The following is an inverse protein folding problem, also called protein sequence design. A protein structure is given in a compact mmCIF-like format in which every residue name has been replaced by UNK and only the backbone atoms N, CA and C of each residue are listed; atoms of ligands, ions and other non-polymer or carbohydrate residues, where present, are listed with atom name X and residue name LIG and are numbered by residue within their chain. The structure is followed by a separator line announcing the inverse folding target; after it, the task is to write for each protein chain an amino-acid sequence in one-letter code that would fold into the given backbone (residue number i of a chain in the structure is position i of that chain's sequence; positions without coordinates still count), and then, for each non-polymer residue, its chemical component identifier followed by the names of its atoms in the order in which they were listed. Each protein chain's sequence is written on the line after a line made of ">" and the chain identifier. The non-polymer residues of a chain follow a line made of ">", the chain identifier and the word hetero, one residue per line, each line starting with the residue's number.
data_IF_838630125293
#
_entry.id   IF_838630125293
#
_cell.length_a   1.000
_cell.length_b   1.000
_cell.length_c   1.000
_cell.angle_alpha   90.00
_cell.angle_beta   90.00
_cell.angle_gamma   90.00
#
_symmetry.space_group_name_H-M   'P 1'
#
loop_
_entity.id
_entity.type
_entity.pdbx_description
1 polymer ?
#
# COMPACT_ATOMS: atom_id res chain seq x y z
N UNK A 1 3.96 8.76 -4.09
CA UNK A 1 2.09 8.92 -3.89
C UNK A 1 2.01 9.99 -5.09
N UNK A 2 0.80 9.91 -5.15
CA UNK A 2 -0.13 10.84 -6.24
C UNK A 2 0.20 12.16 -5.84
N UNK A 3 0.57 13.19 -6.21
CA UNK A 3 0.13 14.39 -6.08
C UNK A 3 -1.26 15.36 -5.91
N UNK A 4 -2.03 14.97 -5.04
CA UNK A 4 -3.63 14.73 -5.10
C UNK A 4 -3.62 16.36 -5.29
N UNK A 5 -3.26 16.95 -4.33
CA UNK A 5 -3.03 18.82 -4.25
C UNK A 5 -2.89 18.93 -5.75
N UNK A 6 -1.80 19.25 -6.59
CA UNK A 6 -1.85 19.19 -7.80
C UNK A 6 -3.05 18.88 -8.56
N UNK A 7 -3.28 17.23 -8.57
CA UNK A 7 -4.45 16.99 -9.26
C UNK A 7 -5.58 17.30 -9.14
N UNK A 8 -6.25 18.04 -7.50
CA UNK A 8 -7.40 18.60 -7.46
C UNK A 8 -7.26 20.00 -7.93
N UNK A 9 -6.31 21.01 -7.81
CA UNK A 9 -6.12 22.54 -8.69
C UNK A 9 -6.84 22.11 -9.75
N UNK A 10 -6.25 20.88 -10.85
CA UNK A 10 -6.34 20.99 -12.52
C UNK A 10 -8.10 20.55 -12.03
N UNK A 11 -8.26 19.74 -11.61
CA UNK A 11 -9.89 19.32 -11.47
C UNK A 11 -10.82 20.93 -11.08
N UNK A 12 -10.60 21.21 -10.34
CA UNK A 12 -11.13 22.67 -10.10
C UNK A 12 -11.45 23.34 -11.38
N UNK A 13 -9.94 23.89 -12.16
CA UNK A 13 -9.80 24.09 -13.15
C UNK A 13 -10.71 23.95 -14.20
N UNK A 14 -10.73 22.57 -14.55
CA UNK A 14 -10.90 21.87 -15.86
C UNK A 14 -12.48 21.38 -15.57
N UNK A 15 -12.87 21.73 -14.23
CA UNK A 15 -14.66 21.60 -13.57
C UNK A 15 -14.65 19.93 -13.89
N UNK A 16 -13.59 18.94 -13.35
CA UNK A 16 -13.33 17.74 -13.69
C UNK A 16 -13.85 17.31 -12.08
N UNK A 17 -14.19 15.95 -12.22
CA UNK A 17 -14.58 15.39 -10.51
C UNK A 17 -12.87 14.46 -10.78
N UNK A 18 -12.66 14.91 -9.24
CA UNK A 18 -11.64 13.55 -8.85
C UNK A 18 -12.06 12.15 -7.90
N UNK A 19 -11.18 11.14 -8.73
CA UNK A 19 -11.84 9.54 -7.98
C UNK A 19 -10.47 9.83 -7.86
N UNK A 20 -9.96 8.76 -6.81
CA UNK A 20 -8.99 8.46 -5.78
C UNK A 20 -9.16 6.70 -5.55
N UNK A 21 -8.47 5.54 -6.12
CA UNK A 21 -8.22 4.39 -5.40
C UNK A 21 -7.46 4.70 -4.18
N UNK A 22 -7.78 4.23 -3.01
CA UNK A 22 -6.77 4.67 -1.88
C UNK A 22 -6.66 3.18 -1.50
N UNK A 23 -6.47 2.06 -2.25
CA UNK A 23 -6.69 0.25 -1.60
C UNK A 23 -5.61 -0.13 -0.89
N UNK A 24 -4.32 1.06 -1.04
CA UNK A 24 -3.23 0.80 -0.58
C UNK A 24 -2.57 1.87 0.36
N UNK A 25 -3.81 2.52 0.86
CA UNK A 25 -3.58 3.99 1.95
C UNK A 25 -4.41 4.00 3.06
N UNK A 26 -5.74 3.47 3.04
CA UNK A 26 -6.62 3.49 3.60
C UNK A 26 -6.11 2.56 4.75
N UNK A 27 -7.05 3.44 6.23
CA UNK A 27 -6.12 2.57 7.42
C UNK A 27 -4.62 2.90 8.00
N UNK A 28 -3.98 3.31 7.08
CA UNK A 28 -2.55 3.66 7.88
C UNK A 28 -1.98 5.14 6.98
N UNK A 29 -2.10 5.53 6.49
CA UNK A 29 -1.93 6.85 5.28
C UNK A 29 -3.28 8.31 6.44
N UNK A 30 -2.42 9.21 6.57
CA UNK A 30 -3.21 10.47 7.17
C UNK A 30 -3.09 10.40 8.52
N UNK A 31 -3.16 11.34 9.65
CA UNK A 31 -3.17 11.59 10.99
C UNK A 31 -4.15 10.31 11.40
N UNK A 32 -5.48 10.11 10.82
CA UNK A 32 -6.53 9.34 11.49
C UNK A 32 -5.98 7.95 10.52
N UNK A 33 -5.55 7.89 9.70
CA UNK A 33 -5.46 6.76 8.88
C UNK A 33 -6.88 6.57 8.12
N UNK A 34 -6.89 7.81 7.76
CA UNK A 34 -8.38 7.33 6.46
C UNK A 34 -8.05 8.21 5.14
N UNK A 35 -6.45 8.12 4.38
CA UNK A 35 -6.08 7.65 3.12
C UNK A 35 -5.16 9.02 3.15
N UNK A 36 -4.58 8.70 1.38
CA UNK A 36 -3.99 10.14 0.42
C UNK A 36 -5.07 11.03 0.79
N UNK A 37 -5.60 11.06 1.00
CA UNK A 37 -6.37 12.66 1.01
C UNK A 37 -6.77 12.77 1.78
N UNK A 38 -6.55 12.19 2.87
CA UNK A 38 -6.39 13.17 5.02
C UNK A 38 -4.90 13.38 4.77
N UNK A 39 -4.13 12.42 4.07
CA UNK A 39 -2.76 12.69 4.26
C UNK A 39 -2.05 14.12 3.72
N UNK A 40 -2.46 14.64 2.12
CA UNK A 40 -2.79 15.81 1.60
C UNK A 40 -3.52 16.89 1.87
N UNK A 41 -4.40 16.56 3.28
CA UNK A 41 -5.15 17.96 3.38
C UNK A 41 -6.64 18.12 2.13
N UNK A 42 -6.98 16.98 1.57
CA UNK A 42 -7.38 17.41 0.37
C UNK A 42 -8.82 16.84 0.28
N UNK A 43 -9.55 15.89 1.38
CA UNK A 43 -10.36 15.11 1.32
C UNK A 43 -11.63 15.76 0.96
N UNK A 44 -12.10 16.93 1.29
CA UNK A 44 -13.09 17.64 0.85
C UNK A 44 -13.31 18.07 -0.53
N UNK A 45 -12.19 18.07 -1.53
CA UNK A 45 -11.92 17.97 -3.05
C UNK A 45 -12.03 16.33 -3.40
N UNK A 46 -12.20 15.27 -3.18
CA UNK A 46 -12.51 14.38 -3.36
C UNK A 46 -13.70 13.72 -3.64
N UNK A 47 -14.34 13.63 -5.16
CA UNK A 47 -15.79 13.25 -5.43
C UNK A 47 -15.91 11.77 -4.88
N UNK A 48 -15.30 11.07 -5.65
CA UNK A 48 -15.36 9.39 -5.21
C UNK A 48 -13.75 8.74 -4.50
N UNK A 49 -13.75 7.69 -3.78
CA UNK A 49 -12.94 7.47 -3.09
C UNK A 49 -13.09 5.54 -3.39
N UNK A 50 -12.64 5.15 -3.57
CA UNK A 50 -12.53 4.12 -3.84
C UNK A 50 -11.20 2.60 -2.71
N UNK A 51 -11.63 2.13 -2.16
CA UNK A 51 -10.31 1.06 -1.43
C UNK A 51 -11.20 -0.15 -1.28
N UNK A 52 -10.42 -1.12 -0.62
CA UNK A 52 -10.33 -2.41 -0.49
C UNK A 52 -10.48 -2.64 0.94
N UNK A 53 -11.49 -3.97 1.40
CA UNK A 53 -11.60 -4.35 2.47
C UNK A 53 -10.34 -5.50 2.80
N UNK A 54 -9.79 -5.97 1.69
CA UNK A 54 -8.83 -7.19 1.70
C UNK A 54 -7.40 -6.87 2.02
N UNK A 55 -6.97 -5.31 2.63
CA UNK A 55 -5.99 -5.16 2.96
C UNK A 55 -5.97 -4.63 4.27
N UNK A 56 -5.80 -3.85 4.27
CA UNK A 56 -5.26 -2.94 6.12
C UNK A 56 -6.38 -3.18 6.69
N UNK A 57 -7.92 -3.34 6.24
CA UNK A 57 -9.52 -3.60 6.87
C UNK A 57 -9.41 -4.75 7.06
N UNK A 58 -8.49 -5.85 6.66
CA UNK A 58 -8.44 -7.49 7.67
C UNK A 58 -9.52 -8.03 6.90
N UNK A 59 -10.65 -7.24 6.46
CA UNK A 59 -11.83 -8.41 5.70
C UNK A 59 -11.25 -9.29 4.89
N UNK A 60 -10.53 -9.72 4.31
CA UNK A 60 -9.89 -10.52 3.66
C UNK A 60 -10.69 -10.69 2.02
N UNK A 61 -11.72 -10.24 1.86
CA UNK A 61 -12.15 -9.47 0.69
C UNK A 61 -13.16 -8.24 0.84
N UNK A 62 -13.56 -7.93 -0.36
CA UNK A 62 -14.45 -6.94 -0.53
C UNK A 62 -13.69 -5.15 -1.00
N UNK A 63 -14.87 -4.60 -1.16
CA UNK A 63 -14.37 -3.00 -1.71
C UNK A 63 -15.16 -2.23 -1.34
N UNK A 64 -15.21 -1.23 -1.72
CA UNK A 64 -16.04 -0.13 -1.04
C UNK A 64 -15.79 1.23 -1.74
N UNK A 65 -16.58 1.75 -2.42
CA UNK A 65 -17.15 3.38 -3.27
C UNK A 65 -17.79 4.24 -2.17
N UNK A 66 -17.35 5.41 -1.78
CA UNK A 66 -17.56 6.47 -1.06
C UNK A 66 -17.46 7.52 -1.50
N UNK A 67 -18.28 8.62 -1.51
CA UNK A 67 -18.76 9.76 -2.37
C UNK A 67 -20.05 10.41 -2.45
N UNK A 68 -20.25 11.46 -2.95
CA UNK A 68 -21.69 11.88 -2.94
C UNK A 68 -22.63 10.59 -3.08
N UNK A 69 -23.84 11.09 -2.07
CA UNK A 69 -25.13 10.14 -2.02
C UNK A 69 -25.62 9.78 -3.78
N UNK A 70 -25.91 10.84 -4.48
CA UNK A 70 -26.21 10.75 -5.81
C UNK A 70 -25.51 9.91 -6.54
N UNK A 71 -24.19 9.49 -6.33
CA UNK A 71 -23.17 8.65 -7.03
C UNK A 71 -23.12 7.84 -6.64
N UNK A 72 -23.24 7.49 -5.24
CA UNK A 72 -23.50 6.21 -5.16
C UNK A 72 -25.26 5.77 -4.51
N UNK A 73 -25.78 6.29 -5.14
CA UNK A 73 -27.44 5.68 -5.80
C UNK A 73 -27.01 5.42 -7.22
N UNK A 74 -26.72 6.39 -7.64
CA UNK A 74 -26.57 5.74 -9.42
C UNK A 74 -26.00 4.59 -9.34
N UNK A 75 -24.77 4.18 -8.62
CA UNK A 75 -23.59 3.13 -8.53
C UNK A 75 -24.55 2.08 -8.29
N UNK A 76 -25.81 2.58 -7.32
CA UNK A 76 -26.20 1.30 -6.87
C UNK A 76 -27.32 0.52 -7.81
N UNK A 77 -27.88 1.42 -8.98
CA UNK A 77 -28.64 1.28 -9.73
C UNK A 77 -27.95 0.90 -11.15
N UNK A 78 -27.06 1.20 -11.51
CA UNK A 78 -26.34 1.06 -12.93
C UNK A 78 -24.83 -0.02 -12.57
N UNK A 79 -24.26 -0.17 -11.38
CA UNK A 79 -23.52 -0.75 -11.30
C UNK A 79 -23.34 -2.54 -11.97
N UNK A 80 -23.20 -2.80 -12.66
CA UNK A 80 -23.26 -4.65 -12.93
C UNK A 80 -23.04 -5.14 -12.16
N UNK A 81 -21.72 -5.16 -11.26
CA UNK A 81 -20.84 -5.76 -10.06
C UNK A 81 -22.01 -6.11 -9.11
N UNK A 82 -22.68 -4.80 -8.68
CA UNK A 82 -23.07 -4.82 -7.77
C UNK A 82 -24.65 -5.32 -8.11
N UNK A 83 -25.11 -4.97 -8.76
CA UNK A 83 -26.82 -5.86 -9.12
C UNK A 83 -26.65 -7.41 -9.38
N UNK A 84 -25.73 -7.76 -10.29
CA UNK A 84 -25.16 -9.16 -10.43
C UNK A 84 -24.65 -9.87 -9.76
N UNK A 85 -24.15 -9.43 -8.62
CA UNK A 85 -23.04 -9.96 -7.81
C UNK A 85 -23.74 -10.55 -6.21
N UNK A 86 -23.19 -11.29 -5.78
CA UNK A 86 -23.74 -12.13 -4.50
C UNK A 86 -23.25 -11.10 -3.20
N UNK A 87 -23.84 -10.13 -2.43
CA UNK A 87 -23.77 -9.52 -1.10
C UNK A 87 -22.49 -10.48 -0.55
N UNK A 88 -21.39 -9.46 0.01
CA UNK A 88 -20.39 -9.85 1.00
C UNK A 88 -20.87 -11.05 2.32
N UNK A 89 -20.17 -11.70 2.52
CA UNK A 89 -20.48 -12.90 3.46
C UNK A 89 -20.61 -11.81 4.65
N UNK A 90 -21.34 -12.07 5.78
CA UNK A 90 -21.68 -11.66 6.67
C UNK A 90 -20.09 -11.55 7.74
N UNK A 91 -19.57 -12.68 8.00
CA UNK A 91 -18.02 -11.88 8.51
C UNK A 91 -17.28 -11.39 8.27
N UNK A 92 -17.16 -11.53 7.07
CA UNK A 92 -16.59 -10.13 6.35
C UNK A 92 -16.94 -9.23 6.50
N UNK A 93 -18.01 -8.51 6.59
CA UNK A 93 -18.65 -7.19 6.69
C UNK A 93 -18.29 -7.17 8.16
N UNK A 94 -18.10 -8.23 9.55
CA UNK A 94 -18.29 -7.64 10.63
C UNK A 94 -16.78 -7.44 11.33
N UNK A 95 -16.02 -8.17 10.38
CA UNK A 95 -14.46 -8.32 10.83
C UNK A 95 -14.00 -6.83 10.20
N UNK A 96 -14.20 -6.51 8.54
CA UNK A 96 -13.92 -4.93 8.21
C UNK A 96 -14.11 -4.03 8.80
N UNK A 97 -15.70 -3.68 9.71
CA UNK A 97 -16.23 -3.17 10.54
C UNK A 97 -15.22 -2.96 11.82
N UNK A 98 -15.34 -4.21 12.09
CA UNK A 98 -14.26 -4.24 13.42
C UNK A 98 -12.93 -3.71 13.06
N UNK A 99 -12.31 -3.97 12.16
CA UNK A 99 -11.13 -3.21 11.90
C UNK A 99 -11.18 -1.82 11.60
N UNK A 100 -12.30 -1.10 11.23
CA UNK A 100 -12.19 0.39 11.37
C UNK A 100 -12.41 0.41 12.47
N UNK A 101 -13.52 -0.08 13.39
CA UNK A 101 -13.48 0.40 14.93
C UNK A 101 -11.67 0.60 15.43
N UNK A 102 -11.35 -0.17 15.13
CA UNK A 102 -9.87 -0.25 15.87
C UNK A 102 -9.11 0.75 15.94
N UNK A 103 -9.19 1.18 14.30
CA UNK A 103 -8.52 2.23 13.08
C UNK A 103 -8.76 3.75 13.60
N UNK A 104 -10.20 4.21 14.15
CA UNK A 104 -10.86 5.03 14.49
C UNK A 104 -10.66 4.83 15.75
N UNK A 105 -10.21 4.45 16.87
CA UNK A 105 -10.31 4.62 18.30
C UNK A 105 -9.02 4.57 18.46
N UNK A 106 -7.65 4.32 18.06
CA UNK A 106 -6.31 4.54 18.33
C UNK A 106 -5.36 4.37 17.44
N UNK A 107 -4.21 5.30 17.18
CA UNK A 107 -3.39 5.30 16.39
C UNK A 107 -2.00 4.48 16.76
N UNK A 108 -2.26 3.68 17.80
CA UNK A 108 -0.72 3.02 17.51
C UNK A 108 -0.08 2.46 16.70
N UNK A 109 -0.97 1.04 16.33
CA UNK A 109 -0.61 0.42 15.21
C UNK A 109 0.37 1.37 14.12
N UNK A 110 -0.44 2.50 14.02
CA UNK A 110 -0.14 3.38 12.14
C UNK A 110 1.03 3.57 12.85
N UNK A 111 1.49 4.73 13.88
CA UNK A 111 2.49 5.27 14.35
C UNK A 111 3.33 3.96 14.68
N UNK A 112 3.34 2.85 14.84
CA UNK A 112 4.33 1.91 14.78
C UNK A 112 4.51 1.47 13.38
N UNK A 113 3.88 1.39 12.40
CA UNK A 113 4.06 0.83 10.73
C UNK A 113 5.09 2.04 10.78
N UNK A 114 4.43 3.59 10.68
CA UNK A 114 5.04 4.72 10.61
C UNK A 114 6.80 4.75 10.42
N UNK A 115 6.78 4.33 11.96
CA UNK A 115 8.36 4.21 12.81
C UNK A 115 9.33 3.00 11.97
N UNK A 116 8.39 1.80 11.72
CA UNK A 116 9.49 0.58 11.12
C UNK A 116 9.33 0.98 10.05
N UNK A 117 8.43 1.52 9.19
CA UNK A 117 9.29 1.60 7.78
C UNK A 117 10.40 3.17 7.51
N UNK A 118 10.14 4.24 8.62
CA UNK A 118 10.80 4.55 8.76
C UNK A 118 12.40 4.50 8.60
N UNK A 119 12.63 3.69 9.97
CA UNK A 119 13.72 2.79 10.44
C UNK A 119 13.99 1.25 9.31
N UNK A 120 13.57 0.34 8.51
CA UNK A 120 13.74 -0.10 7.64
C UNK A 120 14.37 0.42 6.34
N UNK A 121 13.52 1.93 6.31
CA UNK A 121 14.17 2.34 4.65
C UNK A 121 15.99 2.83 5.34
N UNK A 122 15.96 3.54 6.08
CA UNK A 122 17.26 3.99 6.96
C UNK A 122 18.40 2.78 6.74
N UNK A 123 17.74 1.83 7.49
CA UNK A 123 18.79 0.59 7.47
C UNK A 123 18.68 0.42 6.16
N UNK A 124 17.84 0.06 4.97
CA UNK A 124 18.05 -0.54 3.68
C UNK A 124 18.77 0.31 2.93
N UNK A 125 18.82 1.74 3.12
CA UNK A 125 19.83 3.00 2.41
C UNK A 125 20.69 2.03 2.32
N UNK A 126 21.60 2.37 4.06
CA UNK A 126 22.92 1.68 4.33
C UNK A 126 23.58 0.50 3.62
N UNK A 127 22.65 -0.55 3.40
CA UNK A 127 22.96 -1.42 2.59
C UNK A 127 23.17 -1.79 1.09
N UNK A 128 23.17 -0.43 0.62
CA UNK A 128 23.63 0.35 -0.74
C UNK A 128 22.90 -0.41 -2.12
N UNK A 129 21.92 -0.73 -1.60
CA UNK A 129 20.73 -1.23 -2.41
C UNK A 129 19.75 0.30 -3.03
N UNK A 130 19.18 -0.04 -4.54
CA UNK A 130 18.60 1.35 -4.30
C UNK A 130 17.21 1.24 -4.18
N UNK A 131 16.98 2.02 -2.79
CA UNK A 131 15.53 2.23 -2.63
C UNK A 131 14.68 3.57 -3.03
N UNK A 132 13.36 3.53 -3.26
CA UNK A 132 12.96 4.68 -3.78
C UNK A 132 12.47 5.61 -2.73
N UNK A 133 12.63 6.57 -2.32
CA UNK A 133 12.23 7.93 -1.36
C UNK A 133 11.28 7.65 -1.18
N UNK A 134 10.27 8.24 0.08
CA UNK A 134 9.06 8.05 0.03
C UNK A 134 8.69 7.59 2.22
N UNK A 135 7.37 7.61 2.28
CA UNK A 135 7.35 7.37 3.37
C UNK A 135 6.01 6.42 3.57
N UNK A 136 5.70 5.81 2.52
CA UNK A 136 4.38 4.34 2.07
C UNK A 136 5.44 3.33 3.10
N UNK A 137 4.37 3.00 3.38
CA UNK A 137 4.98 1.30 4.41
C UNK A 137 4.95 0.25 2.78
N UNK A 138 5.52 0.66 2.03
CA UNK A 138 5.65 -0.43 0.65
C UNK A 138 7.41 -0.05 0.05
N UNK A 139 7.97 -0.62 0.60
CA UNK A 139 9.31 0.25 0.04
C UNK A 139 10.33 -0.91 -1.05
N UNK A 140 10.13 -0.21 -2.47
CA UNK A 140 10.19 -0.89 -2.87
C UNK A 140 12.21 -1.03 -3.59
N UNK A 141 12.74 -2.14 -3.30
CA UNK A 141 14.16 -2.30 -3.72
C UNK A 141 14.35 -2.52 -5.18
N UNK A 142 14.99 -1.55 -5.80
CA UNK A 142 15.25 -1.41 -6.79
C UNK A 142 16.09 -2.53 -7.48
N UNK A 143 15.84 -3.45 -8.64
CA UNK A 143 16.86 -4.28 -9.18
C UNK A 143 16.94 -4.22 -10.57
N UNK A 144 16.41 -3.33 -11.52
CA UNK A 144 16.55 -3.10 -13.08
C UNK A 144 15.91 -4.42 -13.82
N UNK A 145 16.40 -5.68 -13.37
CA UNK A 145 16.05 -6.64 -14.00
C UNK A 145 15.46 -7.76 -13.43
N UNK A 146 14.40 -8.41 -14.10
CA UNK A 146 13.97 -9.46 -14.24
C UNK A 146 14.56 -10.71 -13.10
N UNK A 147 15.29 -11.28 -14.08
CA UNK A 147 16.16 -12.20 -13.32
C UNK A 147 16.70 -12.20 -12.26
N UNK A 148 17.04 -11.14 -11.77
CA UNK A 148 18.22 -10.71 -10.61
C UNK A 148 17.00 -10.74 -9.79
N UNK A 149 15.68 -10.37 -9.99
CA UNK A 149 14.64 -9.90 -9.07
C UNK A 149 14.13 -11.04 -8.70
N UNK A 150 13.95 -12.35 -9.95
CA UNK A 150 13.71 -13.48 -9.23
C UNK A 150 14.86 -14.28 -8.49
N UNK A 151 15.93 -14.15 -8.81
CA UNK A 151 17.32 -14.56 -8.27
C UNK A 151 17.42 -14.14 -6.39
N UNK A 152 16.99 -12.72 -6.34
CA UNK A 152 17.37 -12.33 -5.21
C UNK A 152 15.48 -12.60 -4.03
N UNK A 153 14.71 -13.09 -4.74
CA UNK A 153 13.25 -13.58 -4.51
C UNK A 153 13.52 -14.96 -3.86
N UNK A 154 14.40 -16.03 -4.70
CA UNK A 154 14.39 -17.13 -4.41
C UNK A 154 15.51 -17.50 -3.42
N UNK A 155 16.91 -16.45 -3.06
CA UNK A 155 17.62 -16.55 -2.15
C UNK A 155 17.31 -15.56 -1.12
N UNK A 156 16.69 -15.16 -1.03
CA UNK A 156 15.74 -14.06 0.42
C UNK A 156 14.97 -15.31 0.93
N UNK A 157 14.41 -15.87 -0.04
CA UNK A 157 13.26 -16.86 0.93
C UNK A 157 14.13 -18.34 1.09
N UNK A 158 14.92 -19.09 1.24
CA UNK A 158 15.94 -19.77 1.55
C UNK A 158 16.64 -19.26 2.82
N UNK A 159 16.90 -18.04 3.11
CA UNK A 159 17.44 -17.94 4.31
C UNK A 159 16.25 -16.89 5.28
N UNK A 160 14.79 -17.34 5.22
CA UNK A 160 13.40 -17.28 5.93
C UNK A 160 13.22 -15.78 5.40
N UNK A 161 13.30 -15.50 4.48
CA UNK A 161 12.78 -13.77 4.45
C UNK A 161 11.64 -13.93 3.08
N UNK A 162 10.87 -14.22 3.12
CA UNK A 162 9.56 -14.23 2.16
C UNK A 162 9.31 -12.91 1.49
N UNK A 163 9.69 -12.83 -0.06
CA UNK A 163 9.67 -11.14 -0.66
C UNK A 163 9.25 -11.77 -1.69
N UNK A 164 8.39 -10.86 -2.91
CA UNK A 164 8.61 -11.17 -4.26
C UNK A 164 9.18 -9.93 -4.93
N UNK A 165 9.47 -11.04 -6.27
CA UNK A 165 9.88 -9.75 -6.84
C UNK A 165 8.88 -9.01 -8.22
N UNK A 166 9.06 -7.96 -8.33
CA UNK A 166 8.18 -7.73 -9.37
C UNK A 166 9.08 -7.31 -10.87
N UNK A 167 8.58 -7.57 -11.56
CA UNK A 167 9.13 -7.57 -13.50
C UNK A 167 7.74 -7.27 -14.58
N UNK A 168 8.21 -7.10 -15.66
CA UNK A 168 7.11 -7.31 -16.75
C UNK A 168 6.18 -8.47 -17.10
N UNK A 169 4.83 -7.69 -16.79
CA UNK A 169 3.83 -6.66 -17.35
C UNK A 169 3.56 -6.05 -15.94
N UNK A 170 3.94 -6.61 -14.28
CA UNK A 170 3.25 -5.86 -13.53
C UNK A 170 3.96 -4.40 -12.99
N UNK A 171 5.51 -4.32 -13.84
CA UNK A 171 6.14 -3.09 -13.85
C UNK A 171 6.89 -2.87 -15.43
N UNK A 172 7.16 -1.60 -15.77
CA UNK A 172 8.37 -1.31 -16.87
C UNK A 172 9.57 -2.43 -16.97
N UNK A 173 9.86 -2.58 -18.12
CA UNK A 173 10.57 -3.41 -18.51
C UNK A 173 12.37 -2.29 -17.80
N UNK A 174 13.23 -3.05 -17.53
CA UNK A 174 14.63 -2.46 -16.30
C UNK A 174 14.24 -1.58 -14.94
N UNK A 175 12.58 -1.70 -14.86
CA UNK A 175 12.25 -1.20 -13.45
C UNK A 175 12.52 -2.51 -12.60
N UNK A 176 12.47 -3.71 -12.87
CA UNK A 176 12.38 -4.74 -11.90
C UNK A 176 12.69 -3.98 -10.56
N UNK A 177 12.05 -5.15 -9.19
CA UNK A 177 12.21 -5.05 -7.87
C UNK A 177 11.85 -5.38 -6.91
N UNK A 178 12.12 -5.82 -5.64
CA UNK A 178 11.46 -6.78 -4.69
C UNK A 178 10.92 -5.07 -3.97
N UNK A 179 9.25 -6.00 -3.71
CA UNK A 179 8.35 -4.97 -3.29
C UNK A 179 8.73 -5.44 -1.76
N UNK A 180 8.84 -4.82 -0.99
CA UNK A 180 8.50 -5.16 0.62
C UNK A 180 7.77 -4.64 1.24
N UNK A 181 6.96 -5.34 2.05
CA UNK A 181 5.21 -4.09 3.00
C UNK A 181 5.52 -4.44 4.45
N UNK A 182 5.57 -3.63 5.09
CA UNK A 182 5.71 -3.50 6.61
C UNK A 182 4.83 -3.47 7.18
N UNK A 183 4.47 -4.30 7.80
CA UNK A 183 3.25 -4.20 8.75
C UNK A 183 3.99 -3.55 10.56
N UNK A 184 2.80 -3.62 10.83
CA UNK A 184 3.39 -3.30 12.40
C UNK A 184 3.46 -3.76 13.09
N UNK A 185 3.14 -5.80 13.06
CA UNK A 185 3.47 -6.57 13.36
C UNK A 185 4.86 -7.12 13.58
N UNK A 186 5.08 -6.65 12.80
CA UNK A 186 7.03 -6.83 12.80
C UNK A 186 7.73 -6.26 13.97
N UNK A 187 9.16 -7.17 14.53
CA UNK A 187 9.23 -6.97 15.71
C UNK A 187 10.74 -5.91 15.26
N UNK A 188 11.45 -4.96 15.73
CA UNK A 188 12.86 -4.76 15.29
C UNK A 188 14.01 -5.53 14.70
N UNK A 189 14.00 -6.55 15.42
CA UNK A 189 14.51 -7.64 14.97
C UNK A 189 14.09 -8.41 13.99
N UNK A 190 12.88 -8.80 13.55
CA UNK A 190 12.26 -9.18 12.24
C UNK A 190 12.80 -8.34 10.78
N UNK A 191 12.94 -6.88 11.35
CA UNK A 191 13.32 -5.93 10.38
C UNK A 191 15.17 -5.78 10.41
N UNK A 192 15.63 -6.16 11.28
CA UNK A 192 17.11 -6.28 11.24
C UNK A 192 17.76 -7.40 10.68
N UNK A 193 16.70 -8.81 10.80
CA UNK A 193 17.07 -9.85 9.97
C UNK A 193 16.75 -9.85 8.87
N UNK A 194 15.93 -9.15 8.08
CA UNK A 194 15.94 -8.71 6.94
C UNK A 194 16.92 -7.88 6.43
N UNK A 195 17.09 -6.95 6.67
CA UNK A 195 17.91 -6.19 6.20
C UNK A 195 19.47 -7.08 6.06
N UNK A 196 19.84 -7.70 7.38
CA UNK A 196 21.10 -8.47 7.15
C UNK A 196 21.03 -9.38 6.18
N UNK A 197 20.13 -10.43 5.90
CA UNK A 197 19.89 -11.19 4.47
C UNK A 197 20.01 -10.57 3.31
N UNK A 198 19.25 -9.00 3.36
CA UNK A 198 19.43 -8.35 1.92
C UNK A 198 21.11 -7.49 1.58
N UNK A 199 21.61 -7.76 2.44
CA UNK A 199 22.92 -7.28 2.82
C UNK A 199 24.12 -8.73 2.29
N UNK A 200 23.79 -9.65 2.74
CA UNK A 200 24.46 -10.66 2.37
C UNK A 200 24.06 -11.46 0.97
N UNK A 201 22.72 -11.12 0.66
CA UNK A 201 22.31 -11.59 -0.63
C UNK A 201 23.10 -10.88 -1.72
N UNK A 202 23.04 -9.16 -1.23
CA UNK A 202 23.56 -8.45 -2.01
C UNK A 202 25.01 -8.87 -2.78
N UNK A 203 25.64 -9.02 -1.57
CA UNK A 203 27.12 -9.48 -1.77
C UNK A 203 27.32 -10.66 -2.40
N UNK A 204 26.46 -11.63 -2.16
CA UNK A 204 26.71 -13.19 -2.80
C UNK A 204 26.46 -12.79 -4.62
N UNK A 205 25.47 -11.93 -5.02
CA UNK A 205 25.54 -11.92 -6.16
C UNK A 205 26.10 -10.81 -6.99
N UNK A 206 26.82 -10.31 -6.16
CA UNK A 206 27.43 -9.38 -6.81
C UNK A 206 27.05 -8.17 -7.16
N UNK A 207 25.77 -7.63 -6.39
CA UNK A 207 24.69 -6.38 -7.06
C UNK A 207 25.56 -4.82 -6.72
N UNK A 208 25.83 -3.93 -7.21
CA UNK A 208 26.66 -3.14 -7.22
C UNK A 208 25.81 -1.74 -6.93
#
# INVERSE_FOLDING_TARGET
>A
MANLPAICELADRYQALVMVDDSHAVGFMGQRGRGTPEHHGVSDRVDILTGTLGKALGGASGGYTSGRAEIVELLRQRSRPYLFSNSLAPPIVAASLKAIELLSTSTTLRDRLASHTRYFRERMSGVGLEVLPGEHPIVPIMLGEATLASKVADQMLARGVYVIGFSFPVVPRGTARIRTQLSAAHRTEDLDFAVAQFSAVRDELGIS
#
